data_IF_068268556142
#
_entry.id   IF_068268556142
#
_cell.length_a   1.000
_cell.length_b   1.000
_cell.length_c   1.000
_cell.angle_alpha   90.00
_cell.angle_beta   90.00
_cell.angle_gamma   90.00
#
_symmetry.space_group_name_H-M   'P 1'
#
loop_
_entity.id
_entity.type
_entity.pdbx_description
1 polymer ?
#
# COMPACT_ATOMS: atom_id res chain seq x y z
N UNK A 1 -1.62 45.25 -25.87
CA UNK A 1 -2.51 45.06 -25.48
C UNK A 1 -2.66 43.36 -25.54
N UNK A 2 -1.51 42.91 -26.74
CA UNK A 2 -1.40 41.01 -27.01
C UNK A 2 -0.65 40.02 -26.13
N UNK A 3 0.35 40.99 -25.71
CA UNK A 3 1.36 39.88 -24.63
C UNK A 3 0.65 39.80 -23.66
N UNK A 4 -0.56 40.44 -22.84
CA UNK A 4 -0.82 40.81 -21.38
C UNK A 4 -1.92 39.28 -21.78
N UNK A 5 -2.61 39.01 -22.69
CA UNK A 5 -3.48 38.00 -22.92
C UNK A 5 -3.24 36.54 -22.78
N UNK A 6 -1.87 36.54 -23.73
CA UNK A 6 -1.16 35.52 -23.70
C UNK A 6 -0.42 35.11 -22.50
N UNK A 7 -0.28 35.85 -21.55
CA UNK A 7 0.15 35.57 -20.25
C UNK A 7 -0.95 34.98 -19.24
N UNK A 8 -2.28 35.32 -19.41
CA UNK A 8 -3.45 35.52 -19.14
C UNK A 8 -4.05 33.82 -19.04
N UNK A 9 -3.98 33.60 -20.70
CA UNK A 9 -4.23 32.20 -21.03
C UNK A 9 -3.57 31.40 -20.22
N UNK A 10 -1.78 31.61 -20.19
CA UNK A 10 -0.88 30.42 -20.06
C UNK A 10 -1.05 29.82 -18.46
N UNK A 11 -1.52 31.24 -17.63
CA UNK A 11 -2.04 31.29 -16.30
C UNK A 11 -3.09 30.19 -16.05
N UNK A 12 -4.05 30.70 -16.63
CA UNK A 12 -5.39 30.04 -16.32
C UNK A 12 -5.17 28.53 -17.19
N UNK A 13 -4.47 28.31 -18.37
CA UNK A 13 -3.92 26.86 -18.25
C UNK A 13 -3.40 25.90 -17.29
N UNK A 14 -2.66 26.83 -16.55
CA UNK A 14 -1.48 26.07 -15.43
C UNK A 14 -2.64 25.99 -14.26
N UNK A 15 -3.58 26.96 -13.90
CA UNK A 15 -4.89 26.51 -12.94
C UNK A 15 -5.18 25.59 -12.90
N UNK A 16 -5.98 25.21 -14.32
CA UNK A 16 -6.47 24.45 -14.84
C UNK A 16 -5.90 22.58 -14.81
N UNK A 17 -4.57 22.72 -15.43
CA UNK A 17 -3.55 21.67 -14.87
C UNK A 17 -2.85 21.21 -13.22
N UNK A 18 -3.15 22.38 -12.26
CA UNK A 18 -2.68 22.13 -10.98
C UNK A 18 -4.67 21.70 -9.88
N UNK A 19 -5.51 21.62 -10.62
CA UNK A 19 -6.92 21.35 -10.45
C UNK A 19 -7.05 20.00 -11.03
N UNK A 20 -6.95 19.57 -11.90
CA UNK A 20 -7.19 18.22 -12.63
C UNK A 20 -6.03 17.26 -11.87
N UNK A 21 -4.61 17.58 -11.62
CA UNK A 21 -4.39 16.98 -10.73
C UNK A 21 -4.40 16.91 -9.30
N UNK A 22 -5.27 17.86 -8.53
CA UNK A 22 -5.83 17.68 -7.57
C UNK A 22 -6.86 16.98 -7.50
N UNK A 23 -7.49 17.03 -8.66
CA UNK A 23 -9.36 16.46 -8.49
C UNK A 23 -9.02 14.43 -9.17
N UNK A 24 -7.43 14.41 -9.13
CA UNK A 24 -7.29 12.91 -9.76
C UNK A 24 -6.21 12.25 -8.12
N UNK A 25 -6.58 13.48 -7.05
CA UNK A 25 -6.35 12.72 -5.52
C UNK A 25 -8.24 12.52 -5.01
N UNK A 26 -8.70 11.56 -6.21
CA UNK A 26 -9.82 11.03 -5.74
C UNK A 26 -8.77 9.42 -4.79
N UNK A 27 -8.80 9.49 -3.67
CA UNK A 27 -8.50 8.54 -2.81
C UNK A 27 -9.99 7.83 -2.88
N UNK A 28 -9.73 6.75 -3.67
CA UNK A 28 -11.07 5.55 -3.42
C UNK A 28 -10.59 4.87 -2.45
N UNK A 29 -11.44 5.17 -1.45
CA UNK A 29 -11.63 4.80 0.46
C UNK A 29 -11.49 3.39 -0.50
N UNK A 30 -10.56 2.33 -0.30
CA UNK A 30 -10.27 1.16 -1.11
C UNK A 30 -10.41 0.52 0.00
N UNK A 31 -11.72 0.09 0.72
CA UNK A 31 -12.43 -0.83 1.84
C UNK A 31 -12.55 -1.73 1.26
N UNK A 32 -11.19 -2.93 1.49
CA UNK A 32 -11.49 -4.54 0.77
C UNK A 32 -11.82 -5.36 2.12
N UNK A 33 -12.61 -6.17 1.53
CA UNK A 33 -13.07 -7.72 2.48
C UNK A 33 -11.59 -8.22 2.53
N UNK A 34 -11.35 -9.25 3.93
CA UNK A 34 -10.72 -10.06 4.17
C UNK A 34 -10.73 -11.37 2.98
N UNK A 35 -11.98 -11.84 2.37
CA UNK A 35 -11.74 -12.51 1.33
C UNK A 35 -11.44 -12.14 0.12
N UNK A 36 -11.45 -10.62 -0.03
CA UNK A 36 -10.88 -10.07 -1.36
C UNK A 36 -9.42 -10.14 -1.54
N UNK A 37 -9.02 -9.84 0.15
CA UNK A 37 -7.26 -9.89 -0.11
C UNK A 37 -6.58 -11.47 0.11
N UNK A 38 -7.66 -12.62 0.56
CA UNK A 38 -7.40 -13.91 0.32
C UNK A 38 -7.46 -14.57 -1.39
N UNK A 39 -7.77 -13.26 -2.04
CA UNK A 39 -7.75 -14.30 -3.13
C UNK A 39 -6.83 -13.65 -4.17
N UNK A 40 -6.30 -12.65 -4.03
CA UNK A 40 -4.90 -11.74 -4.35
C UNK A 40 -3.79 -12.91 -4.16
N UNK A 41 -2.93 -12.91 -5.38
CA UNK A 41 -1.75 -13.73 -5.52
C UNK A 41 -1.28 -13.08 -4.49
N UNK A 42 0.20 -13.60 -4.36
CA UNK A 42 1.42 -13.63 -3.32
C UNK A 42 2.05 -12.16 -4.30
N UNK A 43 1.58 -11.78 -4.90
CA UNK A 43 2.74 -10.49 -5.61
C UNK A 43 1.88 -9.66 -5.30
N UNK A 44 0.13 -9.34 -5.91
CA UNK A 44 -0.60 -8.43 -5.53
C UNK A 44 -0.93 -8.09 -4.75
N UNK A 45 -0.75 -9.32 -3.37
CA UNK A 45 -1.40 -8.86 -2.07
C UNK A 45 0.19 -7.76 -2.10
N UNK A 46 1.15 -8.73 -1.74
CA UNK A 46 2.66 -7.99 -1.33
C UNK A 46 2.34 -6.50 -1.51
N UNK A 47 2.56 -6.17 -2.93
CA UNK A 47 2.42 -4.64 -3.57
C UNK A 47 1.04 -3.87 -3.05
N UNK A 48 -0.19 -4.44 -2.77
CA UNK A 48 -0.93 -3.46 -2.41
C UNK A 48 -0.46 -3.39 -0.68
N UNK A 49 0.31 -4.44 -0.07
CA UNK A 49 0.51 -3.86 1.18
C UNK A 49 1.43 -3.14 1.23
N UNK A 50 2.38 -2.66 0.39
CA UNK A 50 3.74 -1.78 0.90
C UNK A 50 3.13 -0.48 -0.22
N UNK A 51 1.66 -0.58 -0.81
CA UNK A 51 1.48 1.04 -1.39
C UNK A 51 0.02 1.39 -0.22
N UNK A 52 0.51 0.84 0.79
CA UNK A 52 -0.26 1.13 1.87
C UNK A 52 -0.01 1.28 3.16
N UNK A 53 1.43 0.88 3.11
CA UNK A 53 2.72 1.48 3.93
C UNK A 53 3.22 0.37 4.46
N UNK A 54 3.13 -0.73 4.37
CA UNK A 54 3.97 -1.89 4.59
C UNK A 54 5.51 -1.67 4.64
N UNK A 55 6.24 -1.66 5.77
CA UNK A 55 7.94 -0.98 6.03
C UNK A 55 8.54 -2.61 6.46
N UNK A 56 8.68 -3.30 5.82
CA UNK A 56 9.69 -4.26 5.69
C UNK A 56 11.05 -4.56 6.23
N UNK A 57 11.11 -4.61 7.73
CA UNK A 57 12.48 -4.66 8.14
C UNK A 57 13.60 -5.34 7.32
N UNK A 58 14.66 -4.83 7.53
CA UNK A 58 16.01 -5.24 7.37
C UNK A 58 16.28 -6.77 7.91
N UNK A 59 16.11 -6.91 9.00
CA UNK A 59 16.04 -8.15 9.42
C UNK A 59 15.29 -9.39 8.72
N UNK A 60 14.03 -9.45 8.61
CA UNK A 60 13.15 -10.28 7.67
C UNK A 60 13.86 -10.47 6.14
N UNK A 61 14.44 -9.49 5.56
CA UNK A 61 14.98 -9.21 4.43
C UNK A 61 15.91 -9.96 4.30
N UNK A 62 17.08 -10.22 5.62
CA UNK A 62 18.48 -11.15 5.39
C UNK A 62 18.19 -12.68 5.84
N UNK A 63 16.77 -12.71 6.02
CA UNK A 63 16.24 -13.85 6.12
C UNK A 63 15.53 -14.69 5.08
N UNK A 64 14.34 -13.81 4.34
CA UNK A 64 13.88 -13.88 3.18
C UNK A 64 14.23 -13.09 2.26
N UNK A 65 14.23 -14.02 1.34
CA UNK A 65 14.18 -12.74 -0.38
C UNK A 65 13.04 -12.16 -0.23
N UNK A 66 12.60 -11.76 -1.76
CA UNK A 66 11.91 -10.56 -1.56
C UNK A 66 10.80 -11.48 -2.26
N UNK A 67 10.95 -12.50 -3.06
CA UNK A 67 9.93 -13.31 -3.67
C UNK A 67 8.95 -14.45 -2.52
N UNK A 68 10.35 -14.56 -1.38
CA UNK A 68 10.10 -15.65 0.12
C UNK A 68 9.01 -14.62 0.75
N UNK A 69 9.50 -13.75 0.80
CA UNK A 69 8.38 -12.34 1.60
C UNK A 69 6.91 -12.36 0.86
N UNK A 70 6.85 -12.25 -0.29
CA UNK A 70 5.37 -12.87 -0.97
C UNK A 70 4.76 -13.49 -0.37
N UNK A 71 5.56 -14.94 -0.79
CA UNK A 71 5.00 -16.29 -0.73
C UNK A 71 4.62 -16.31 1.23
N UNK A 72 5.11 -16.18 1.63
CA UNK A 72 5.06 -16.06 3.41
C UNK A 72 4.17 -15.24 3.78
N UNK A 73 3.87 -14.27 3.43
CA UNK A 73 2.78 -13.30 3.20
C UNK A 73 0.87 -13.81 2.90
N UNK A 74 1.54 -14.20 1.43
CA UNK A 74 -0.10 -15.25 1.15
C UNK A 74 -0.10 -16.48 2.54
N UNK A 75 0.82 -17.22 2.07
CA UNK A 75 0.96 -18.78 3.19
C UNK A 75 -0.07 -18.51 4.38
N UNK A 76 0.82 -17.74 5.25
CA UNK A 76 0.75 -16.91 6.60
C UNK A 76 -0.33 -15.59 6.94
N UNK A 77 -1.35 -15.62 5.76
CA UNK A 77 -1.99 -14.45 5.62
C UNK A 77 -2.77 -13.67 6.65
N UNK A 78 -3.21 -15.46 7.07
CA UNK A 78 -4.62 -15.21 8.14
C UNK A 78 -3.56 -14.94 9.68
N UNK A 79 -3.18 -15.52 9.78
CA UNK A 79 -2.04 -15.17 11.13
C UNK A 79 -1.31 -13.72 11.20
N UNK A 80 -0.96 -13.25 9.78
CA UNK A 80 -0.41 -12.12 10.11
C UNK A 80 -1.25 -10.59 10.31
N UNK A 81 -2.68 -10.68 9.71
CA UNK A 81 -3.41 -9.98 9.83
C UNK A 81 -3.65 -10.00 11.30
N UNK A 82 -3.70 -10.66 12.55
CA UNK A 82 -3.88 -10.45 14.01
C UNK A 82 -2.87 -10.41 14.56
N UNK A 83 -1.81 -9.88 13.52
CA UNK A 83 -0.55 -9.76 14.46
C UNK A 83 0.78 -10.84 14.95
N UNK A 84 -0.17 -11.82 14.72
CA UNK A 84 0.55 -13.87 14.94
C UNK A 84 1.41 -13.90 14.10
N UNK A 85 2.56 -14.82 14.21
CA UNK A 85 3.57 -15.83 13.39
C UNK A 85 3.54 -16.75 13.71
N UNK A 86 4.14 -17.79 12.85
CA UNK A 86 4.17 -19.15 13.04
C UNK A 86 5.23 -19.54 13.97
N UNK A 87 6.61 -18.26 13.81
CA UNK A 87 7.95 -18.62 13.71
C UNK A 87 7.96 -17.76 15.01
N UNK A 88 9.17 -18.23 16.14
CA UNK A 88 9.57 -17.74 17.23
C UNK A 88 10.55 -16.53 17.19
N UNK A 89 10.83 -16.21 16.26
CA UNK A 89 11.98 -15.03 15.75
C UNK A 89 11.20 -13.90 15.58
N UNK A 90 11.45 -12.24 16.18
CA UNK A 90 11.30 -11.38 16.24
C UNK A 90 11.46 -10.79 14.94
N UNK A 91 12.10 -10.96 14.33
CA UNK A 91 11.71 -10.34 12.46
C UNK A 91 10.38 -10.78 12.15
N UNK A 92 10.09 -11.89 12.14
CA UNK A 92 8.96 -12.19 11.84
C UNK A 92 7.63 -11.93 12.77
N UNK A 93 7.75 -11.60 13.87
CA UNK A 93 6.94 -10.76 15.07
C UNK A 93 6.62 -9.33 14.28
N UNK A 94 7.88 -9.12 14.14
CA UNK A 94 7.95 -7.17 13.66
C UNK A 94 7.44 -7.44 12.32
N UNK A 95 7.30 -8.55 10.93
CA UNK A 95 6.82 -8.22 10.25
C UNK A 95 5.28 -8.33 10.05
N UNK A 96 4.66 -9.30 10.91
CA UNK A 96 3.24 -9.65 11.28
C UNK A 96 2.47 -8.54 11.93
N UNK A 97 3.41 -7.16 12.81
CA UNK A 97 2.20 -6.19 13.66
C UNK A 97 2.79 -5.11 12.58
N UNK A 98 3.70 -5.24 11.48
CA UNK A 98 3.24 -3.91 10.35
C UNK A 98 2.52 -4.83 9.71
N UNK A 99 2.27 -6.19 9.07
CA UNK A 99 1.34 -6.83 8.33
C UNK A 99 -0.64 -5.77 9.15
N UNK A 100 -0.58 -6.73 10.19
CA UNK A 100 -1.67 -6.01 10.63
C UNK A 100 -2.09 -4.69 10.80
N UNK A 101 -0.90 -3.89 11.05
CA UNK A 101 -0.96 -2.36 11.33
C UNK A 101 -1.21 -1.82 10.07
N UNK A 102 -1.17 -2.47 8.61
CA UNK A 102 -1.17 -2.09 7.35
C UNK A 102 -3.11 -2.51 7.20
N UNK A 103 -3.46 -3.73 7.14
CA UNK A 103 -4.48 -4.30 7.01
C UNK A 103 -5.90 -3.67 8.05
N UNK A 104 -5.44 -3.41 9.11
CA UNK A 104 -6.42 -2.27 9.48
C UNK A 104 -6.84 -1.38 8.87
N UNK A 105 -6.14 -0.84 7.94
CA UNK A 105 -6.16 0.29 7.19
C UNK A 105 -6.84 0.21 5.78
N UNK A 106 -6.54 -1.04 5.45
CA UNK A 106 -7.33 -1.80 4.23
C UNK A 106 -9.09 -2.34 4.22
N UNK A 107 -9.06 -2.84 6.14
CA UNK A 107 -10.50 -3.21 5.76
C UNK A 107 -11.47 -2.21 5.91
N UNK A 108 -12.67 -2.57 5.34
CA UNK A 108 -14.07 -2.26 5.33
C UNK A 108 -14.39 -2.71 6.74
N UNK A 109 -15.03 -2.10 7.61
CA UNK A 109 -15.60 -2.58 8.68
C UNK A 109 -17.17 -2.80 8.58
#
# INVERSE_FOLDING_TARGET
MYKSKRIIAFLLSLMLIALTSAACANKDEHAYTKAELEKMDAHDLYELLKKNGLEVGTDIKEILSDKRLEEYIKEDFDLLIEGACSRSDIAYKNLASEVENVYKKLIKE
#
